data_IF_622615935176
#
_entry.id   IF_622615935176
#
_cell.length_a   1.000
_cell.length_b   1.000
_cell.length_c   1.000
_cell.angle_alpha   90.00
_cell.angle_beta   90.00
_cell.angle_gamma   90.00
#
_symmetry.space_group_name_H-M   'P 1'
#
loop_
_entity.id
_entity.type
_entity.pdbx_description
1 polymer ?
#
# COMPACT_ATOMS: atom_id res chain seq x y z
N UNK A 1 -17.14 -10.69 22.08
CA UNK A 1 -17.15 -9.65 21.14
C UNK A 1 -17.26 -8.54 21.43
N UNK A 2 -15.78 -7.01 21.11
CA UNK A 2 -16.42 -5.98 21.70
C UNK A 2 -15.61 -4.80 20.03
N UNK A 3 -16.29 -3.97 20.11
CA UNK A 3 -16.13 -2.96 19.33
C UNK A 3 -15.56 -1.80 19.12
N UNK A 4 -14.41 -1.28 19.31
CA UNK A 4 -13.39 -0.22 19.22
C UNK A 4 -13.20 0.53 18.09
N UNK A 5 -13.72 1.84 18.21
CA UNK A 5 -12.82 3.00 17.26
C UNK A 5 -11.78 3.49 17.56
N UNK A 6 -10.70 3.13 16.39
CA UNK A 6 -9.33 3.63 16.41
C UNK A 6 -9.21 4.01 15.57
N UNK A 7 -8.52 5.85 16.26
CA UNK A 7 -8.23 6.63 15.10
C UNK A 7 -7.04 6.25 14.22
N UNK A 8 -7.09 6.54 12.96
CA UNK A 8 -6.13 6.70 12.14
C UNK A 8 -4.88 8.45 12.41
N UNK A 9 -3.66 8.46 12.35
CA UNK A 9 -3.45 9.58 12.22
C UNK A 9 -2.76 9.73 11.16
N UNK A 10 -3.29 10.66 9.85
CA UNK A 10 -2.62 10.79 8.78
C UNK A 10 -1.50 11.95 8.62
N UNK A 11 -0.14 11.35 8.52
CA UNK A 11 0.43 12.65 8.45
C UNK A 11 -0.02 13.75 7.01
N UNK A 12 0.78 14.56 7.70
CA UNK A 12 0.15 15.93 6.55
C UNK A 12 0.47 16.06 5.16
N UNK A 13 -0.79 16.58 4.35
CA UNK A 13 -0.28 16.51 2.89
C UNK A 13 -0.51 14.73 2.03
N UNK A 14 -1.18 13.73 3.64
CA UNK A 14 -0.71 12.38 2.76
C UNK A 14 -2.56 11.97 2.37
N UNK A 15 -2.60 10.92 1.33
CA UNK A 15 -3.50 10.25 1.24
C UNK A 15 -2.98 8.59 1.35
N UNK A 16 -4.69 8.22 2.16
CA UNK A 16 -4.56 7.01 2.45
C UNK A 16 -5.19 5.40 2.00
N UNK A 17 -4.63 4.46 1.77
CA UNK A 17 -5.28 3.43 1.40
C UNK A 17 -4.85 2.53 2.77
N UNK A 18 -6.19 2.04 3.13
CA UNK A 18 -6.44 0.99 3.95
C UNK A 18 -6.87 -0.40 3.00
N UNK A 19 -6.37 -2.02 3.25
CA UNK A 19 -7.11 -2.64 2.77
C UNK A 19 -6.68 -3.88 3.49
N UNK A 20 -7.06 -5.08 3.14
CA UNK A 20 -6.78 -6.74 3.49
C UNK A 20 -5.98 -7.06 2.06
N UNK A 21 -4.76 -8.16 2.65
CA UNK A 21 -4.18 -8.50 1.96
C UNK A 21 -3.83 -10.21 2.66
N UNK A 22 -3.17 -11.35 1.96
CA UNK A 22 -2.61 -12.50 2.71
C UNK A 22 -1.53 -12.82 2.15
N UNK A 23 -0.25 -13.31 3.21
CA UNK A 23 1.03 -14.18 2.77
C UNK A 23 2.04 -12.53 2.90
N UNK A 24 3.26 -12.79 3.09
CA UNK A 24 4.20 -12.34 2.80
C UNK A 24 4.62 -11.38 2.52
N UNK A 25 4.71 -11.87 0.40
CA UNK A 25 4.75 -10.88 -0.46
C UNK A 25 4.17 -10.25 -0.56
N UNK A 26 3.28 -9.51 0.02
CA UNK A 26 2.32 -8.20 0.05
C UNK A 26 3.25 -7.29 0.41
N UNK A 27 3.63 -7.11 0.65
CA UNK A 27 4.94 -6.20 1.03
C UNK A 27 5.88 -5.60 -0.26
N UNK A 28 6.12 -6.71 -0.79
CA UNK A 28 7.29 -6.49 -2.10
C UNK A 28 5.81 -6.22 -3.11
N UNK A 29 4.92 -6.80 -3.11
CA UNK A 29 4.18 -6.33 -4.37
C UNK A 29 3.52 -5.51 -4.07
N UNK A 30 3.32 -4.69 -3.19
CA UNK A 30 2.80 -3.31 -3.06
C UNK A 30 3.98 -2.22 -3.03
N UNK A 31 4.45 -2.55 -2.44
CA UNK A 31 6.12 -1.61 -2.93
C UNK A 31 6.13 -1.65 -4.37
N UNK A 32 6.61 -2.85 -5.08
CA UNK A 32 6.32 -3.11 -6.91
C UNK A 32 5.62 -1.82 -7.46
N UNK A 33 3.98 -2.40 -7.33
CA UNK A 33 3.29 -1.53 -7.72
C UNK A 33 2.84 -0.10 -7.67
N UNK A 34 3.29 0.08 -6.37
CA UNK A 34 3.35 1.73 -5.91
C UNK A 34 4.64 2.29 -6.80
N UNK A 35 5.79 2.06 -6.74
CA UNK A 35 6.60 2.24 -7.72
C UNK A 35 6.62 2.47 -8.95
N UNK A 36 5.90 1.37 -9.22
CA UNK A 36 6.14 1.37 -11.01
C UNK A 36 4.67 2.46 -11.58
N UNK A 37 3.98 2.76 -10.31
CA UNK A 37 2.66 3.79 -10.66
C UNK A 37 2.66 4.89 -10.91
N UNK A 38 3.76 5.32 -10.64
CA UNK A 38 4.36 7.15 -10.23
C UNK A 38 6.31 6.74 -9.59
N UNK A 39 6.66 7.71 -10.94
CA UNK A 39 8.05 7.92 -10.92
C UNK A 39 7.78 9.14 -9.51
N UNK A 40 9.29 8.72 -8.85
CA UNK A 40 9.82 8.99 -7.71
C UNK A 40 8.50 9.13 -6.71
N UNK A 41 7.66 8.32 -6.73
CA UNK A 41 6.43 8.30 -5.49
C UNK A 41 6.89 8.18 -4.15
N UNK A 42 6.17 9.11 -3.17
CA UNK A 42 6.92 9.01 -1.96
C UNK A 42 5.83 8.51 -1.42
N UNK A 43 5.82 7.36 -0.44
CA UNK A 43 4.97 6.57 0.65
C UNK A 43 5.41 5.69 1.29
N UNK A 44 4.42 5.09 2.45
CA UNK A 44 4.82 4.03 3.27
C UNK A 44 4.25 3.57 3.23
N UNK A 45 4.18 2.10 3.67
CA UNK A 45 3.56 0.65 3.86
C UNK A 45 3.76 0.16 4.90
N UNK A 46 2.65 -0.20 5.44
CA UNK A 46 2.58 -1.42 6.88
C UNK A 46 1.90 -2.44 6.53
N UNK A 47 2.15 -3.44 6.37
CA UNK A 47 1.65 -4.67 6.63
C UNK A 47 1.11 -6.00 8.32
N UNK A 48 0.67 -6.26 8.58
CA UNK A 48 0.25 -6.94 9.44
C UNK A 48 0.12 -8.47 9.32
N UNK A 49 1.50 -9.15 9.43
CA UNK A 49 1.44 -10.35 9.48
C UNK A 49 0.46 -11.09 10.38
N UNK A 50 -0.32 -11.98 10.22
CA UNK A 50 -1.75 -12.90 10.95
C UNK A 50 -1.19 -14.11 11.70
N UNK A 51 0.23 -14.98 11.48
CA UNK A 51 1.01 -16.18 11.60
C UNK A 51 2.18 -15.76 12.11
N UNK A 52 2.30 -17.36 12.73
CA UNK A 52 4.36 -17.07 12.61
C UNK A 52 4.33 -16.02 13.67
N UNK A 53 5.34 -15.40 13.76
CA UNK A 53 6.19 -13.99 14.62
C UNK A 53 5.29 -12.96 14.60
N UNK A 54 4.12 -12.64 13.57
CA UNK A 54 2.71 -11.84 13.88
C UNK A 54 3.66 -10.35 13.70
N UNK A 55 4.38 -10.12 12.90
CA UNK A 55 5.21 -8.61 12.54
C UNK A 55 4.57 -7.95 11.83
N UNK A 56 4.47 -6.58 11.65
CA UNK A 56 4.25 -5.22 11.47
C UNK A 56 5.53 -5.03 10.10
N UNK A 57 5.09 -5.80 8.86
CA UNK A 57 6.07 -5.60 8.39
C UNK A 57 5.94 -4.24 7.39
N UNK A 58 7.07 -3.54 7.27
CA UNK A 58 7.18 -2.25 6.26
C UNK A 58 8.05 -2.47 5.19
N UNK A 59 7.55 -1.05 4.01
CA UNK A 59 8.36 -0.72 3.58
C UNK A 59 7.92 0.90 2.69
N UNK A 60 8.67 1.22 1.77
CA UNK A 60 8.17 2.70 1.26
C UNK A 60 9.47 3.44 0.64
N UNK A 61 9.24 4.23 -0.36
CA UNK A 61 10.40 5.59 -0.35
C UNK A 61 10.41 6.30 0.68
N UNK A 62 9.81 6.67 1.35
CA UNK A 62 9.77 7.56 2.02
C UNK A 62 9.63 7.30 3.95
N UNK A 63 10.88 7.34 4.61
CA UNK A 63 10.91 6.96 6.03
C UNK A 63 9.82 7.66 7.10
N UNK A 64 9.31 8.42 7.12
CA UNK A 64 8.13 9.48 7.82
C UNK A 64 6.98 8.82 7.34
N UNK A 65 6.79 8.20 6.67
CA UNK A 65 5.42 7.47 5.75
C UNK A 65 5.47 6.46 6.40
N UNK A 66 6.71 5.55 6.58
CA UNK A 66 6.45 4.45 6.84
C UNK A 66 6.93 4.14 8.13
N UNK A 67 7.33 5.33 9.02
CA UNK A 67 6.93 5.01 10.63
C UNK A 67 5.79 5.04 11.07
N UNK A 68 5.31 6.13 10.17
CA UNK A 68 3.59 6.43 10.46
C UNK A 68 2.94 5.08 10.26
N UNK A 69 2.69 4.69 8.84
CA UNK A 69 2.12 3.19 8.58
C UNK A 69 2.18 2.30 9.93
N UNK A 70 3.70 1.75 10.26
CA UNK A 70 4.00 1.17 11.47
C UNK A 70 2.67 1.46 12.51
N UNK A 71 3.16 2.63 13.22
CA UNK A 71 2.52 3.41 14.42
C UNK A 71 0.93 2.54 14.21
N UNK A 72 0.55 3.39 13.29
CA UNK A 72 -0.78 3.11 12.95
C UNK A 72 -1.43 1.78 12.81
N UNK A 73 -0.44 0.99 12.53
CA UNK A 73 -0.95 -0.87 11.96
C UNK A 73 -0.39 -1.64 13.49
N UNK A 74 -0.04 -1.31 13.91
CA UNK A 74 0.19 -1.33 15.92
C UNK A 74 -0.86 -0.89 16.36
N UNK A 75 -1.47 0.14 16.15
CA UNK A 75 -2.77 0.63 16.72
C UNK A 75 -3.75 -0.14 16.59
N UNK A 76 -4.01 -0.35 15.30
CA UNK A 76 -5.22 -1.22 14.60
C UNK A 76 -5.40 -2.99 14.81
N UNK A 77 -3.98 -2.87 14.96
CA UNK A 77 -3.89 -4.67 15.37
C UNK A 77 -4.65 -5.78 14.56
N UNK A 78 -5.06 -5.38 13.41
CA UNK A 78 -5.62 -6.19 12.53
C UNK A 78 -5.00 -6.97 12.06
N UNK A 79 -4.85 -8.83 11.59
CA UNK A 79 -4.54 -9.39 11.36
C UNK A 79 -4.68 -9.35 9.53
N UNK A 80 -3.52 -9.47 8.67
CA UNK A 80 -3.77 -9.92 6.84
C UNK A 80 -4.24 -7.78 6.83
N UNK A 81 -4.08 -7.27 7.62
CA UNK A 81 -4.66 -5.49 6.73
C UNK A 81 -3.07 -5.19 6.45
N UNK A 82 -3.45 -4.22 5.65
CA UNK A 82 -2.33 -3.09 5.21
C UNK A 82 -2.48 -1.71 5.49
N UNK A 83 -1.94 -0.99 5.24
CA UNK A 83 -1.57 0.56 5.75
C UNK A 83 -0.72 1.21 4.55
N UNK A 84 -1.59 2.58 3.17
CA UNK A 84 0.18 2.79 2.94
C UNK A 84 -0.52 4.37 3.01
N UNK A 85 0.48 5.36 3.06
CA UNK A 85 0.25 6.65 3.27
C UNK A 85 1.45 7.08 1.97
N UNK A 86 0.85 8.01 1.16
CA UNK A 86 1.16 8.81 0.30
C UNK A 86 1.27 10.27 0.30
N UNK A 87 2.32 10.51 -0.36
CA UNK A 87 2.88 11.85 -0.36
C UNK A 87 2.71 12.81 -1.91
N UNK A 88 2.34 13.81 -2.43
CA UNK A 88 2.06 14.06 -3.84
C UNK A 88 1.90 13.09 -4.89
N UNK A 89 1.18 12.12 -4.25
CA UNK A 89 0.40 10.83 -5.10
C UNK A 89 -0.92 10.76 -4.65
N UNK A 90 -1.65 10.01 -5.36
CA UNK A 90 -3.60 9.89 -4.62
C UNK A 90 -3.96 8.55 -5.08
N UNK A 91 -4.87 8.10 -4.37
CA UNK A 91 -5.24 6.60 -4.60
C UNK A 91 -5.41 6.62 -5.83
N UNK A 92 -6.23 7.08 -6.97
CA UNK A 92 -6.78 6.91 -8.42
C UNK A 92 -5.40 6.34 -8.87
N UNK A 93 -4.03 6.82 -8.80
CA UNK A 93 -3.11 6.51 -9.65
C UNK A 93 -2.42 5.02 -8.99
N UNK A 94 -3.09 4.80 -8.34
CA UNK A 94 -2.17 3.21 -7.71
C UNK A 94 -3.36 2.06 -7.65
N UNK A 95 -4.61 2.43 -7.54
CA UNK A 95 -5.42 1.62 -7.11
C UNK A 95 -6.34 0.85 -8.76
N UNK A 96 -5.80 1.48 -10.12
CA UNK A 96 -6.41 1.15 -10.96
C UNK A 96 -4.95 0.02 -11.63
N UNK A 97 -4.41 -1.06 -11.10
CA UNK A 97 -3.57 -1.55 -10.86
C UNK A 97 -3.81 -3.34 -11.85
N UNK A 98 -5.10 -3.28 -12.01
CA UNK A 98 -5.79 -4.67 -12.74
C UNK A 98 -5.73 -3.36 -14.49
N UNK A 99 -6.31 -2.29 -14.18
CA UNK A 99 -5.91 -1.92 -15.88
C UNK A 99 -4.75 -1.57 -16.20
N UNK A 100 -3.77 -1.09 -15.67
CA UNK A 100 -2.16 -1.27 -15.86
C UNK A 100 -1.51 -2.59 -16.72
N UNK A 101 -1.97 -3.56 -16.53
CA UNK A 101 -2.04 -4.90 -17.38
C UNK A 101 -2.73 -5.19 -18.44
N UNK A 102 -3.94 -5.01 -17.92
CA UNK A 102 -4.66 -4.96 -19.12
C UNK A 102 -4.72 -4.47 -20.43
N UNK A 103 -3.98 -2.68 -20.17
CA UNK A 103 -4.36 -1.43 -21.10
C UNK A 103 -2.84 -2.19 -21.91
N UNK A 104 -1.77 -2.59 -21.38
CA UNK A 104 -0.35 -2.77 -21.69
C UNK A 104 -0.86 -4.29 -22.28
N UNK A 105 -1.35 -4.84 -22.31
CA UNK A 105 -1.43 -6.26 -23.26
C UNK A 105 -2.22 -5.84 -23.91
N UNK A 106 -3.27 -5.02 -24.14
CA UNK A 106 -4.22 -4.50 -25.01
C UNK A 106 -3.71 -3.77 -26.39
N UNK A 107 -3.09 -2.79 -26.20
CA UNK A 107 -2.54 -2.05 -26.77
C UNK A 107 -1.05 -2.69 -27.54
N UNK A 108 -0.84 -3.48 -26.74
CA UNK A 108 0.19 -4.13 -27.99
C UNK A 108 -0.57 -5.29 -28.63
N UNK A 109 -1.31 -6.32 -28.66
CA UNK A 109 -2.40 -6.79 -28.77
C UNK A 109 -3.03 -6.48 -30.15
N UNK A 110 -3.32 -4.91 -30.49
CA UNK A 110 -3.83 -4.09 -31.47
C UNK A 110 -2.77 -3.41 -32.55
N UNK A 111 -1.09 -4.03 -32.04
CA UNK A 111 -0.56 -2.89 -32.77
C UNK A 111 -0.02 -1.42 -33.01
N UNK A 112 -0.50 -1.17 -32.00
CA UNK A 112 -0.58 0.71 -31.55
C UNK A 112 0.73 0.54 -30.61
N UNK A 113 1.11 -0.09 -29.67
CA UNK A 113 2.34 0.17 -29.30
C UNK A 113 3.27 -1.23 -29.64
N UNK A 114 4.42 -0.81 -29.57
CA UNK A 114 5.64 -2.51 -29.52
C UNK A 114 5.90 -2.65 -28.06
#
# INVERSE_FOLDING_TARGET
MEIKVVKVDIPKDSNLILGTAHFIKTVEDLYEAMVNSVPGIKFGLAFCESSGERLVRTEGTDEELKRAAAENMLRLGCGHSFIIFMRGAYPINVLNAEGVRWRKEFLRKIGYKR
#
